data_IF_293875990533
#
_entry.id   IF_293875990533
#
_cell.length_a   1.000
_cell.length_b   1.000
_cell.length_c   1.000
_cell.angle_alpha   90.00
_cell.angle_beta   90.00
_cell.angle_gamma   90.00
#
_symmetry.space_group_name_H-M   'P 1'
#
loop_
_entity.id
_entity.type
_entity.pdbx_description
1 polymer ?
#
# COMPACT_ATOMS: atom_id res chain seq x y z
N UNK A 1 10.84 -20.43 18.60
CA UNK A 1 10.04 -19.72 17.87
C UNK A 1 9.10 -18.79 18.04
N UNK A 2 8.99 -17.74 18.79
CA UNK A 2 8.11 -16.84 18.90
C UNK A 2 6.99 -16.80 17.79
N UNK A 3 5.70 -16.78 18.50
CA UNK A 3 4.49 -16.58 17.37
C UNK A 3 4.13 -15.50 16.77
N UNK A 4 4.56 -15.84 15.13
CA UNK A 4 4.04 -14.65 14.15
C UNK A 4 2.45 -14.11 14.46
N UNK A 5 2.65 -12.79 14.78
CA UNK A 5 0.95 -12.20 14.44
C UNK A 5 0.65 -11.84 13.19
N UNK A 6 -0.51 -11.16 12.87
CA UNK A 6 -0.80 -10.41 12.27
C UNK A 6 -1.54 -9.40 11.96
N UNK A 7 -1.32 -8.35 11.69
CA UNK A 7 -2.25 -6.86 11.52
C UNK A 7 -2.59 -6.48 10.43
N UNK A 8 -4.18 -6.05 10.09
CA UNK A 8 -4.59 -6.00 8.90
C UNK A 8 -5.02 -4.42 8.55
N UNK A 9 -4.43 -4.13 7.08
CA UNK A 9 -5.20 -2.59 7.07
C UNK A 9 -5.55 -2.81 5.58
N UNK A 10 -6.63 -1.67 5.61
CA UNK A 10 -7.29 -1.80 4.34
C UNK A 10 -6.83 -0.38 3.81
N UNK A 11 -6.95 -0.40 2.31
CA UNK A 11 -6.26 0.66 2.01
C UNK A 11 -7.52 0.63 0.69
N UNK A 12 -8.28 1.87 0.72
CA UNK A 12 -9.64 1.92 -0.49
C UNK A 12 -9.44 3.57 -0.23
N UNK A 13 -9.10 4.21 -1.41
CA UNK A 13 -9.77 5.71 -1.65
C UNK A 13 -9.83 5.72 -3.37
N UNK A 14 -10.80 7.26 -3.42
CA UNK A 14 -10.73 7.33 -4.96
C UNK A 14 -10.04 6.89 -5.71
N UNK A 15 -8.68 7.52 -5.56
CA UNK A 15 -7.40 7.46 -5.87
C UNK A 15 -6.14 7.15 -5.32
N UNK A 16 -5.34 6.35 -5.13
CA UNK A 16 -4.09 5.92 -4.80
C UNK A 16 -2.64 6.10 -5.47
N UNK A 17 -1.84 6.37 -4.89
CA UNK A 17 -0.55 6.11 -5.43
C UNK A 17 0.39 5.64 -4.82
N UNK A 18 1.79 5.04 -5.29
CA UNK A 18 2.52 3.84 -4.48
C UNK A 18 3.66 4.23 -5.71
N UNK A 19 4.39 5.05 -5.69
CA UNK A 19 5.34 5.35 -6.46
C UNK A 19 6.80 4.13 -6.16
N UNK A 20 7.52 4.09 -7.30
CA UNK A 20 8.53 2.92 -7.78
C UNK A 20 9.76 3.64 -8.13
N UNK A 21 9.76 4.54 -9.37
CA UNK A 21 10.79 4.78 -9.80
C UNK A 21 10.23 6.17 -10.12
N UNK A 22 10.02 7.03 -9.63
CA UNK A 22 9.27 8.26 -9.46
C UNK A 22 10.98 8.91 -10.31
N UNK A 23 10.72 9.91 -11.31
CA UNK A 23 11.29 10.91 -11.75
C UNK A 23 10.98 12.52 -11.45
N UNK A 24 11.30 13.85 -11.34
CA UNK A 24 11.37 15.11 -11.14
C UNK A 24 9.97 15.24 -12.15
N UNK A 25 9.91 15.01 -12.99
CA UNK A 25 9.17 15.66 -14.18
C UNK A 25 7.70 14.53 -14.10
N UNK A 26 8.11 12.72 -13.68
CA UNK A 26 7.17 12.07 -13.62
C UNK A 26 7.40 11.14 -12.63
N UNK A 27 6.63 11.47 -11.69
CA UNK A 27 5.72 10.43 -10.59
C UNK A 27 4.84 9.49 -11.13
N UNK A 28 5.55 8.14 -11.06
CA UNK A 28 4.80 6.61 -10.96
C UNK A 28 3.98 6.50 -10.13
N UNK A 29 3.48 5.13 -10.41
CA UNK A 29 2.66 4.66 -9.44
C UNK A 29 2.62 3.10 -10.07
N UNK A 30 3.35 2.02 -8.80
CA UNK A 30 2.95 0.95 -8.93
C UNK A 30 1.78 0.48 -8.77
N UNK A 31 1.19 -1.41 -9.49
CA UNK A 31 0.16 -1.73 -9.34
C UNK A 31 -0.16 -1.57 -7.91
N UNK A 32 0.25 -2.14 -6.86
CA UNK A 32 -0.05 -2.01 -5.68
C UNK A 32 0.91 -1.57 -4.70
N UNK A 33 0.38 -1.46 -3.27
CA UNK A 33 1.45 -0.64 -2.29
C UNK A 33 2.68 -1.16 -2.14
N UNK A 34 3.90 -0.84 -2.30
CA UNK A 34 5.15 -0.96 -2.05
C UNK A 34 5.32 -1.16 -0.15
N UNK A 35 6.21 -1.95 0.20
CA UNK A 35 6.68 -2.21 1.59
C UNK A 35 6.84 -0.92 1.99
N UNK A 36 7.62 -0.03 1.39
CA UNK A 36 8.00 1.79 1.70
C UNK A 36 6.74 2.48 1.88
N UNK A 37 5.77 1.87 1.00
CA UNK A 37 4.67 3.19 1.58
C UNK A 37 3.37 2.53 2.57
N UNK A 38 3.66 1.23 3.20
CA UNK A 38 3.39 0.73 4.34
C UNK A 38 4.21 1.34 5.35
N UNK A 39 4.99 1.22 5.37
CA UNK A 39 6.12 1.68 6.35
C UNK A 39 6.32 3.51 6.66
N UNK A 40 6.22 3.86 5.49
CA UNK A 40 5.59 5.47 5.68
C UNK A 40 4.40 5.56 6.41
N UNK A 41 3.52 4.69 6.02
CA UNK A 41 2.11 5.03 6.55
C UNK A 41 1.85 5.14 8.17
N UNK A 42 2.87 3.75 8.46
CA UNK A 42 3.09 3.43 9.82
C UNK A 42 3.63 4.88 10.09
N UNK A 43 5.07 5.16 9.99
CA UNK A 43 5.51 6.09 10.80
C UNK A 43 4.94 7.30 10.83
N UNK A 44 4.31 7.59 9.63
CA UNK A 44 3.39 8.90 9.79
C UNK A 44 2.35 9.08 10.87
N UNK A 45 1.90 7.47 11.17
CA UNK A 45 0.65 7.71 12.51
C UNK A 45 1.80 7.71 13.40
N UNK A 46 2.59 7.18 13.66
CA UNK A 46 3.44 7.34 14.83
C UNK A 46 4.29 8.28 15.05
N UNK A 47 4.38 9.43 14.01
CA UNK A 47 5.07 10.35 14.36
C UNK A 47 6.41 10.28 14.08
N UNK A 48 6.98 9.83 12.96
CA UNK A 48 8.36 9.34 13.04
C UNK A 48 8.32 9.74 11.88
N UNK A 49 9.46 10.74 12.18
CA UNK A 49 10.36 11.54 11.11
C UNK A 49 11.01 10.78 9.81
N UNK A 50 10.55 11.54 8.57
CA UNK A 50 11.60 11.05 7.39
C UNK A 50 12.85 11.01 7.50
N UNK A 51 13.60 9.89 7.32
CA UNK A 51 14.81 9.33 7.46
C UNK A 51 15.20 9.21 8.73
N UNK A 52 14.47 8.80 9.95
CA UNK A 52 14.89 8.33 10.97
C UNK A 52 14.81 6.64 11.35
N UNK A 53 16.23 6.23 11.92
CA UNK A 53 16.14 5.09 11.80
C UNK A 53 15.22 3.76 12.42
N UNK A 54 14.48 4.31 13.01
CA UNK A 54 13.07 3.67 13.65
C UNK A 54 12.34 3.41 12.22
N UNK A 55 12.69 4.16 11.20
CA UNK A 55 12.09 3.32 10.17
C UNK A 55 12.43 2.22 9.23
N UNK A 56 13.93 1.98 9.55
CA UNK A 56 14.97 0.93 9.29
C UNK A 56 14.29 -0.47 10.11
N UNK A 57 14.16 0.18 10.90
CA UNK A 57 13.91 -1.20 12.37
C UNK A 57 12.12 -1.42 12.10
N UNK A 58 11.27 -1.08 11.45
CA UNK A 58 10.06 -0.97 11.33
C UNK A 58 9.94 -1.97 9.63
N UNK A 59 11.03 -2.07 9.02
CA UNK A 59 11.21 -2.45 7.99
C UNK A 59 11.78 -3.94 8.01
N UNK A 60 12.72 -4.20 9.27
CA UNK A 60 13.77 -5.00 9.44
C UNK A 60 12.65 -5.90 10.36
N UNK A 61 11.84 -5.73 11.19
CA UNK A 61 11.12 -6.16 11.76
C UNK A 61 9.46 -6.66 11.30
N UNK A 62 9.16 -6.37 10.53
CA UNK A 62 7.99 -6.08 9.76
C UNK A 62 7.69 -7.19 8.48
N UNK A 63 7.18 -8.24 7.81
CA UNK A 63 6.74 -8.63 6.67
C UNK A 63 5.38 -8.21 6.22
N UNK A 64 5.37 -6.88 4.54
CA UNK A 64 4.42 -6.67 4.39
C UNK A 64 3.95 -8.03 3.14
N UNK A 65 2.74 -8.02 3.39
CA UNK A 65 1.96 -8.79 2.46
C UNK A 65 0.57 -8.23 1.60
N UNK A 66 0.65 -8.27 0.36
CA UNK A 66 -0.83 -7.57 0.27
C UNK A 66 -1.46 -8.24 -1.11
N UNK A 67 -3.24 -8.57 -0.74
CA UNK A 67 -4.27 -9.14 -1.54
C UNK A 67 -4.61 -7.78 -2.18
N UNK A 68 -5.65 -7.97 -3.76
CA UNK A 68 -5.61 -6.68 -4.42
C UNK A 68 -7.42 -7.81 -4.22
N UNK A 69 -7.68 -6.74 -3.72
CA UNK A 69 -9.62 -6.84 -3.90
C UNK A 69 -10.04 -6.33 -4.58
N UNK A 70 -9.54 -5.29 -5.37
CA UNK A 70 -10.25 -4.86 -6.83
C UNK A 70 -9.19 -4.50 -7.14
N UNK A 71 -9.00 -4.63 -8.62
CA UNK A 71 -7.93 -4.13 -9.56
C UNK A 71 -8.28 -2.21 -10.07
N UNK A 72 -7.75 -1.45 -9.94
CA UNK A 72 -7.68 0.01 -9.75
C UNK A 72 -7.45 0.02 -11.68
N UNK A 73 -7.92 1.00 -11.85
CA UNK A 73 -7.17 1.73 -13.30
C UNK A 73 -6.07 2.73 -13.13
N UNK A 74 -5.04 2.85 -13.84
CA UNK A 74 -3.94 3.62 -13.87
C UNK A 74 -4.79 4.85 -14.38
N UNK A 75 -4.22 5.92 -13.70
CA UNK A 75 -4.90 7.40 -14.16
C UNK A 75 -3.60 8.52 -14.45
N UNK A 76 -3.61 9.59 -15.32
CA UNK A 76 -2.84 10.34 -15.53
C UNK A 76 -2.89 11.78 -15.47
N UNK A 77 -2.26 12.71 -14.53
CA UNK A 77 -2.54 13.75 -14.11
C UNK A 77 -1.58 14.58 -14.52
N UNK A 78 -2.23 15.64 -15.66
CA UNK A 78 -0.80 16.67 -15.74
C UNK A 78 -0.84 17.84 -15.86
N UNK A 79 0.36 18.16 -14.95
CA UNK A 79 -0.04 19.40 -14.45
C UNK A 79 1.41 20.50 -14.93
N UNK A 80 1.06 21.42 -14.92
CA UNK A 80 1.60 22.85 -15.36
C UNK A 80 1.71 23.96 -14.19
N UNK A 81 3.01 24.52 -13.55
CA UNK A 81 3.59 25.34 -13.01
C UNK A 81 3.59 26.80 -14.07
N UNK A 82 2.89 27.69 -13.98
CA UNK A 82 2.22 29.25 -14.65
C UNK A 82 3.64 30.00 -13.67
N UNK A 83 3.48 29.89 -12.81
CA UNK A 83 4.49 30.83 -11.83
C UNK A 83 6.04 30.46 -12.19
N UNK A 84 6.90 31.74 -11.94
CA UNK A 84 8.16 31.53 -11.78
C UNK A 84 8.60 30.16 -11.21
N UNK A 85 9.33 29.91 -11.53
CA UNK A 85 10.22 28.65 -11.00
C UNK A 85 11.72 28.97 -10.67
N UNK A 86 12.00 29.18 -9.30
CA UNK A 86 13.48 29.63 -8.51
C UNK A 86 14.48 28.26 -8.20
N UNK A 87 15.82 28.66 -8.68
CA UNK A 87 16.62 27.87 -8.69
C UNK A 87 16.92 27.46 -7.12
N UNK A 88 17.83 26.83 -6.62
CA UNK A 88 18.24 26.45 -5.34
C UNK A 88 19.08 27.72 -4.65
N UNK A 89 19.12 28.19 -5.24
CA UNK A 89 20.23 29.52 -4.85
C UNK A 89 19.26 30.91 -4.81
N UNK A 90 18.12 31.38 -5.60
CA UNK A 90 17.26 31.95 -5.66
C UNK A 90 16.79 32.86 -6.93
N UNK A 91 17.83 32.35 -7.43
CA UNK A 91 17.12 33.17 -9.13
C UNK A 91 16.16 32.40 -9.61
N UNK A 92 15.37 33.49 -10.75
CA UNK A 92 14.46 32.65 -11.18
C UNK A 92 15.24 31.67 -12.53
N UNK A 93 14.58 30.08 -12.93
CA UNK A 93 15.22 29.82 -13.63
C UNK A 93 14.53 29.58 -14.96
N UNK A 94 15.72 29.75 -15.85
CA UNK A 94 15.54 30.12 -17.48
C UNK A 94 14.85 31.79 -17.51
N UNK A 95 15.42 32.61 -16.51
CA UNK A 95 14.57 33.85 -16.70
C UNK A 95 12.83 34.45 -16.37
N UNK A 96 12.70 33.38 -15.88
CA UNK A 96 11.23 33.21 -15.41
C UNK A 96 10.37 32.35 -16.85
N UNK A 97 10.56 31.81 -17.86
CA UNK A 97 10.11 31.25 -18.73
C UNK A 97 10.02 29.71 -18.62
N UNK A 98 10.35 29.25 -17.85
CA UNK A 98 10.27 27.78 -17.31
C UNK A 98 8.98 26.97 -17.29
N UNK A 99 8.08 26.77 -17.53
CA UNK A 99 6.81 26.13 -17.35
C UNK A 99 7.31 24.57 -17.40
N UNK A 100 7.74 23.93 -15.88
CA UNK A 100 7.76 22.68 -16.08
C UNK A 100 6.20 21.80 -16.12
N UNK A 101 6.04 20.96 -16.99
CA UNK A 101 5.07 19.86 -16.86
C UNK A 101 5.37 18.96 -15.79
N UNK A 102 4.50 18.60 -15.15
CA UNK A 102 4.75 17.72 -14.33
C UNK A 102 3.58 16.19 -14.34
N UNK A 103 3.94 15.17 -14.95
CA UNK A 103 2.84 14.01 -15.17
C UNK A 103 2.95 13.32 -13.64
N UNK A 104 1.61 13.30 -13.03
CA UNK A 104 1.40 12.12 -11.82
C UNK A 104 0.79 10.95 -12.08
N UNK A 105 1.25 9.74 -11.29
CA UNK A 105 0.06 8.40 -11.91
C UNK A 105 -0.37 8.48 -10.96
N UNK A 106 -1.79 7.91 -10.81
CA UNK A 106 -2.53 7.62 -10.04
C UNK A 106 -3.57 5.89 -10.41
N UNK A 107 -3.36 5.73 -8.91
CA UNK A 107 -4.69 4.31 -8.98
C UNK A 107 -5.83 4.17 -8.93
N UNK A 108 -7.02 4.46 -9.57
CA UNK A 108 -8.39 5.13 -9.55
C UNK A 108 -8.66 3.61 -8.51
N UNK A 109 -9.84 3.67 -7.76
CA UNK A 109 -10.66 2.96 -7.59
C UNK A 109 -10.78 1.53 -7.02
N UNK A 110 -9.47 1.13 -6.51
CA UNK A 110 -8.44 0.38 -5.90
C UNK A 110 -8.69 -0.23 -4.41
N UNK A 111 -8.59 -1.42 -4.21
CA UNK A 111 -8.71 -1.69 -3.05
C UNK A 111 -8.00 -2.51 -2.79
N UNK A 112 -7.28 -2.95 -1.55
CA UNK A 112 -5.96 -3.82 -1.10
C UNK A 112 -6.18 -3.67 -0.22
N UNK A 113 -5.79 -5.26 0.55
CA UNK A 113 -5.99 -5.53 1.86
C UNK A 113 -4.50 -5.71 2.06
N UNK A 114 -3.77 -4.97 3.37
CA UNK A 114 -2.66 -5.46 3.77
C UNK A 114 -2.57 -6.08 4.74
N UNK A 115 -1.69 -7.03 4.98
CA UNK A 115 -1.00 -8.25 5.97
C UNK A 115 0.34 -7.68 6.61
N UNK A 116 0.44 -7.26 8.02
CA UNK A 116 1.59 -7.01 8.27
C UNK A 116 1.75 -8.05 9.69
N UNK A 117 3.04 -8.68 9.21
CA UNK A 117 3.19 -9.75 10.04
C UNK A 117 4.62 -9.44 10.99
N UNK A 118 4.51 -9.69 12.33
CA UNK A 118 5.52 -9.15 13.66
C UNK A 118 5.24 -9.82 14.72
N UNK A 119 5.71 -9.19 15.34
CA UNK A 119 5.60 -10.05 16.64
C UNK A 119 4.31 -9.08 17.38
N UNK A 120 3.73 -9.47 18.20
CA UNK A 120 2.62 -8.46 19.13
C UNK A 120 2.22 -7.40 19.40
N UNK A 121 3.77 -7.00 19.80
CA UNK A 121 3.39 -5.99 20.66
C UNK A 121 4.33 -4.93 20.06
N UNK A 122 4.68 -4.95 18.47
CA UNK A 122 5.18 -4.21 18.15
C UNK A 122 3.82 -4.14 17.00
N UNK A 123 2.79 -4.93 16.75
CA UNK A 123 2.01 -4.81 15.97
C UNK A 123 0.82 -3.85 16.50
N UNK A 124 0.68 -4.14 17.85
CA UNK A 124 -0.42 -3.37 18.99
C UNK A 124 0.21 -1.87 19.18
N UNK A 125 1.45 -1.40 18.83
CA UNK A 125 1.94 -0.03 18.96
C UNK A 125 1.22 0.39 17.74
N UNK A 126 1.51 -0.15 16.53
CA UNK A 126 1.29 0.05 15.40
C UNK A 126 -0.08 0.45 14.97
N UNK A 127 -1.17 -0.69 15.69
CA UNK A 127 -2.35 -0.66 16.25
C UNK A 127 -2.71 0.46 16.74
N UNK A 128 -2.62 0.97 17.68
CA UNK A 128 -2.73 1.86 18.33
C UNK A 128 -2.63 3.51 17.84
N UNK A 129 -1.34 3.34 16.89
CA UNK A 129 -1.32 4.87 16.34
C UNK A 129 -2.07 4.51 15.11
N UNK A 130 -2.29 3.75 14.18
CA UNK A 130 -3.78 4.23 13.93
C UNK A 130 -4.88 4.81 14.40
N UNK A 131 -5.22 4.25 15.30
CA UNK A 131 -6.60 4.52 16.15
C UNK A 131 -6.57 6.42 16.30
N UNK A 132 -5.37 6.49 16.83
CA UNK A 132 -4.85 8.13 17.15
C UNK A 132 -3.49 8.83 16.42
N UNK A 133 -3.52 8.73 15.06
CA UNK A 133 -2.58 9.53 14.19
C UNK A 133 -1.94 10.45 14.54
N UNK A 134 -0.86 10.45 14.94
CA UNK A 134 0.17 11.74 15.20
C UNK A 134 0.08 12.68 13.90
N UNK A 135 -0.24 12.41 12.80
CA UNK A 135 -0.31 12.78 11.51
C UNK A 135 -1.26 12.31 10.63
N UNK A 136 -2.29 12.64 10.38
CA UNK A 136 -2.92 12.31 9.30
C UNK A 136 -2.20 11.14 7.71
N UNK A 137 -2.84 10.53 7.74
CA UNK A 137 -2.24 9.44 6.69
C UNK A 137 -3.24 9.42 5.81
N UNK A 138 -2.05 9.23 4.85
CA UNK A 138 -2.91 9.26 3.46
C UNK A 138 -1.85 8.01 2.33
N UNK A 139 -2.64 7.41 1.27
CA UNK A 139 -2.58 6.49 0.28
C UNK A 139 -1.76 6.93 -0.38
N UNK A 140 -0.75 7.37 -0.43
CA UNK A 140 1.12 7.91 -0.96
C UNK A 140 1.08 8.88 -0.90
N UNK A 141 -0.18 9.99 -1.74
CA UNK A 141 0.39 11.48 -2.21
C UNK A 141 -1.06 11.76 -0.57
N UNK A 142 -0.80 13.37 -0.50
CA UNK A 142 -1.51 13.96 0.79
C UNK A 142 -2.67 14.36 -0.09
N UNK A 143 -3.44 13.74 -1.51
CA UNK A 143 -4.51 14.21 -2.09
C UNK A 143 -4.96 12.25 -2.24
N UNK A 144 -4.48 11.55 -1.92
CA UNK A 144 -5.14 10.12 -1.63
C UNK A 144 -5.53 10.05 -0.53
N UNK A 145 -6.97 10.47 0.16
CA UNK A 145 -7.62 10.46 1.91
C UNK A 145 -8.27 8.93 1.43
N UNK A 146 -7.94 7.95 2.46
CA UNK A 146 -8.77 7.10 2.44
C UNK A 146 -10.31 7.06 3.01
N UNK A 147 -11.26 6.75 1.93
CA UNK A 147 -12.76 6.69 2.20
C UNK A 147 -13.23 5.43 3.47
N UNK A 148 -12.29 4.74 4.01
CA UNK A 148 -11.80 3.91 5.45
C UNK A 148 -11.25 4.37 6.72
N UNK A 149 -11.16 3.70 7.97
CA UNK A 149 -10.60 3.59 8.95
C UNK A 149 -9.22 2.27 8.46
N UNK A 150 -8.27 2.97 8.30
CA UNK A 150 -7.23 2.02 7.75
C UNK A 150 -6.96 0.86 8.52
N UNK A 151 -7.05 0.86 9.57
CA UNK A 151 -7.17 -0.48 10.64
C UNK A 151 -8.07 -0.14 11.75
N UNK A 152 -8.93 -1.25 11.26
CA UNK A 152 -10.05 -1.59 12.19
C UNK A 152 -10.14 -2.53 13.27
N UNK A 153 -9.55 -3.82 13.16
CA UNK A 153 -9.18 -4.69 13.91
C UNK A 153 -7.73 -4.90 14.78
N UNK A 154 -7.76 -5.24 15.97
CA UNK A 154 -6.14 -5.20 16.67
C UNK A 154 -5.64 -6.55 15.90
N UNK A 155 -4.09 -6.64 16.27
CA UNK A 155 -3.40 -8.02 16.12
C UNK A 155 -3.89 -8.75 16.56
N UNK A 156 -3.94 -10.32 15.69
CA UNK A 156 -3.83 -11.50 16.40
C UNK A 156 -2.89 -12.58 16.38
N UNK A 157 -2.63 -13.41 17.34
CA UNK A 157 -1.62 -14.47 16.38
C UNK A 157 -2.30 -15.05 15.36
N UNK A 158 -1.13 -15.66 14.64
CA UNK A 158 -1.18 -16.99 13.57
C UNK A 158 -1.22 -17.64 13.80
N UNK A 159 -2.41 -18.55 13.56
CA UNK A 159 -2.75 -20.29 14.50
C UNK A 159 -2.41 -21.16 12.55
N UNK A 160 -2.66 -20.45 11.51
CA UNK A 160 -2.56 -20.86 9.89
C UNK A 160 -1.31 -20.44 9.50
N UNK A 161 -1.29 -20.88 8.49
CA UNK A 161 -0.03 -20.41 7.42
C UNK A 161 -0.84 -19.24 6.83
N UNK A 162 0.23 -17.87 6.91
CA UNK A 162 -0.35 -16.62 6.02
C UNK A 162 -0.96 -16.45 4.99
N UNK A 163 -0.51 -17.69 4.21
CA UNK A 163 -1.32 -18.06 2.70
C UNK A 163 -2.78 -18.41 3.00
N UNK A 164 -2.98 -19.09 3.37
CA UNK A 164 -4.07 -19.36 4.17
C UNK A 164 -5.59 -18.32 4.67
N UNK A 165 -4.45 -17.82 5.64
CA UNK A 165 -5.24 -16.28 6.45
C UNK A 165 -5.48 -15.63 5.59
N UNK A 166 -4.84 -15.24 4.31
CA UNK A 166 -5.08 -14.29 3.08
C UNK A 166 -6.05 -14.76 2.15
N UNK A 167 -6.23 -15.52 2.09
CA UNK A 167 -6.94 -16.37 1.18
C UNK A 167 -8.80 -16.47 1.79
N UNK A 168 -9.08 -17.00 3.29
CA UNK A 168 -9.84 -17.52 4.09
C UNK A 168 -10.30 -15.96 4.27
N UNK A 169 -9.46 -14.44 4.71
CA UNK A 169 -10.06 -13.71 4.94
C UNK A 169 -11.00 -12.89 3.90
N UNK A 170 -12.41 -12.28 3.98
CA UNK A 170 -13.21 -11.81 3.72
C UNK A 170 -13.18 -10.78 2.58
N UNK A 171 -13.39 -10.11 1.46
CA UNK A 171 -12.77 -9.77 0.31
C UNK A 171 -13.99 -8.74 0.66
N UNK A 172 -13.36 -7.97 0.63
CA UNK A 172 -13.99 -6.66 0.70
C UNK A 172 -15.04 -5.80 -0.36
N UNK A 173 -15.86 -5.64 -0.15
CA UNK A 173 -16.91 -5.29 -1.27
C UNK A 173 -17.32 -5.87 -2.57
N UNK A 174 -17.12 -6.90 -1.99
CA UNK A 174 -16.71 -8.55 -3.22
C UNK A 174 -18.40 -8.15 -3.94
N UNK A 175 -19.64 -7.45 -3.24
CA UNK A 175 -20.38 -7.56 -3.87
C UNK A 175 -21.02 -6.20 -5.04
N UNK A 176 -19.98 -5.21 -4.96
CA UNK A 176 -19.70 -4.52 -6.02
C UNK A 176 -19.03 -4.83 -7.36
N UNK A 177 -18.13 -6.23 -7.12
CA UNK A 177 -17.23 -6.65 -8.30
C UNK A 177 -18.15 -7.62 -8.59
N UNK A 178 -19.49 -8.29 -8.50
CA UNK A 178 -19.96 -8.87 -9.18
C UNK A 178 -20.95 -7.95 -10.11
N UNK A 179 -20.79 -8.47 -11.91
CA UNK A 179 -21.24 -8.08 -12.75
C UNK A 179 -22.26 -8.86 -13.44
N UNK A 180 -23.38 -9.10 -13.99
CA UNK A 180 -24.58 -9.80 -14.66
C UNK A 180 -23.72 -11.07 -15.13
N UNK A 181 -23.95 -12.57 -14.66
CA UNK A 181 -23.08 -13.54 -15.57
C UNK A 181 -21.29 -13.55 -15.11
N UNK A 182 -21.07 -13.43 -14.17
CA UNK A 182 -19.81 -13.56 -13.57
C UNK A 182 -19.81 -14.91 -12.28
N UNK A 183 -19.49 -15.94 -12.80
CA UNK A 183 -19.53 -16.94 -11.86
C UNK A 183 -18.42 -17.20 -11.20
N UNK A 184 -17.21 -16.82 -11.14
CA UNK A 184 -15.82 -16.93 -10.66
C UNK A 184 -15.13 -15.21 -10.86
N UNK A 185 -14.84 -15.03 -9.75
CA UNK A 185 -13.63 -13.93 -9.35
C UNK A 185 -12.53 -14.61 -8.69
N UNK A 186 -11.23 -13.47 -9.87
CA UNK A 186 -10.23 -13.66 -9.22
C UNK A 186 -9.39 -13.13 -8.76
N UNK A 187 -9.00 -12.86 -7.32
CA UNK A 187 -7.88 -12.29 -6.75
C UNK A 187 -6.65 -12.73 -6.69
N UNK A 188 -5.49 -11.62 -6.87
CA UNK A 188 -3.88 -11.60 -6.95
C UNK A 188 -4.02 -11.40 -5.03
N UNK A 189 -2.68 -11.91 -4.66
CA UNK A 189 -1.96 -11.87 -3.80
C UNK A 189 -0.60 -11.71 -3.60
N UNK A 190 0.38 -11.25 -3.17
CA UNK A 190 2.00 -10.77 -2.91
C UNK A 190 2.35 -10.89 -1.64
N UNK A 191 2.74 -12.24 -1.24
CA UNK A 191 3.51 -12.36 0.07
C UNK A 191 5.08 -12.33 0.23
N UNK A 192 5.63 -11.46 1.40
CA UNK A 192 6.63 -11.35 1.70
C UNK A 192 7.57 -12.55 1.92
N UNK A 193 8.09 -13.54 1.38
CA UNK A 193 8.45 -14.86 2.11
C UNK A 193 9.60 -14.82 1.42
N UNK A 194 10.82 -15.72 2.44
CA UNK A 194 12.09 -15.87 1.66
C UNK A 194 12.34 -17.04 1.08
N UNK A 195 11.28 -17.67 0.34
CA UNK A 195 11.77 -18.31 -0.45
C UNK A 195 10.84 -18.01 -1.76
N UNK A 196 10.70 -16.63 -1.65
CA UNK A 196 10.27 -16.10 -2.71
C UNK A 196 11.05 -15.81 -4.12
N UNK A 197 10.52 -16.19 -5.41
CA UNK A 197 11.50 -16.28 -6.76
C UNK A 197 11.30 -14.74 -7.52
N UNK A 198 10.56 -13.41 -6.41
CA UNK A 198 10.79 -12.46 -7.28
C UNK A 198 11.08 -11.66 -5.99
N UNK A 199 12.07 -11.04 -6.49
CA UNK A 199 12.88 -9.49 -5.99
C UNK A 199 11.80 -8.47 -6.32
N UNK A 200 11.53 -7.75 -5.24
CA UNK A 200 11.20 -6.42 -5.33
C UNK A 200 12.14 -5.51 -3.94
N UNK A 201 12.90 -4.42 -4.91
CA UNK A 201 13.61 -2.98 -4.24
C UNK A 201 12.90 -2.20 -3.96
N UNK A 202 11.87 -2.29 -2.71
CA UNK A 202 11.28 -1.25 -1.96
C UNK A 202 10.99 -1.27 -0.74
N UNK A 203 11.77 -2.27 -0.12
CA UNK A 203 11.86 -1.68 1.70
C UNK A 203 12.80 -0.75 1.92
N UNK A 204 12.37 -0.06 2.85
CA UNK A 204 13.41 1.10 3.50
C UNK A 204 14.97 1.24 3.74
N UNK A 205 15.70 1.94 3.17
CA UNK A 205 16.99 1.85 3.89
C UNK A 205 17.65 3.28 4.06
N UNK A 206 17.77 3.64 5.60
CA UNK A 206 18.13 5.17 5.92
C UNK A 206 19.50 5.30 5.84
N UNK A 207 20.56 4.53 4.80
CA UNK A 207 21.72 4.47 5.23
C UNK A 207 21.81 5.18 3.67
N UNK A 208 20.96 5.96 3.15
CA UNK A 208 21.17 7.52 1.66
C UNK A 208 19.92 7.48 1.25
N UNK A 209 19.63 8.51 0.75
CA UNK A 209 18.87 9.11 0.89
C UNK A 209 17.40 8.41 -0.40
N UNK A 210 17.80 7.13 -0.84
CA UNK A 210 17.27 6.77 -2.38
C UNK A 210 17.69 5.17 -2.65
N UNK A 211 17.90 4.85 -0.97
CA UNK A 211 18.32 3.16 -1.30
C UNK A 211 17.12 2.89 -1.09
N UNK A 212 16.69 1.07 -1.73
CA UNK A 212 16.25 0.58 -1.03
C UNK A 212 16.41 -0.97 -0.96
N UNK A 213 16.50 -2.07 -0.12
CA UNK A 213 16.74 -3.41 0.20
C UNK A 213 15.71 -3.92 -0.51
N UNK A 214 16.22 -5.02 -1.39
CA UNK A 214 15.52 -6.21 -1.93
C UNK A 214 14.68 -7.00 -1.41
N UNK A 215 13.49 -7.26 -1.56
CA UNK A 215 12.63 -8.33 -0.34
C UNK A 215 12.18 -9.23 -1.59
N UNK A 216 12.42 -10.73 -1.15
CA UNK A 216 11.64 -11.62 -1.98
C UNK A 216 10.24 -11.95 -1.80
N UNK A 217 9.34 -12.23 -3.16
CA UNK A 217 8.23 -12.35 -3.09
C UNK A 217 7.63 -13.28 -3.60
N UNK A 218 6.47 -13.90 -2.97
CA UNK A 218 5.65 -15.07 -3.58
C UNK A 218 4.89 -14.40 -4.30
N UNK A 219 3.90 -14.64 -5.42
CA UNK A 219 3.06 -14.39 -5.77
C UNK A 219 1.97 -15.64 -6.33
N UNK A 220 0.40 -15.16 -6.12
CA UNK A 220 -0.38 -16.20 -6.12
C UNK A 220 -1.92 -16.04 -6.39
N UNK A 221 -2.70 -16.30 -6.92
CA UNK A 221 -4.20 -16.49 -7.60
C UNK A 221 -5.02 -16.76 -6.47
N UNK A 222 -6.37 -16.84 -6.23
CA UNK A 222 -7.23 -17.15 -5.79
C UNK A 222 -8.14 -17.13 -6.71
N UNK A 223 -9.39 -17.92 -6.56
CA UNK A 223 -10.86 -17.92 -6.96
C UNK A 223 -12.05 -18.12 -5.95
N UNK A 224 -12.37 -17.10 -6.13
CA UNK A 224 -13.66 -17.24 -5.16
C UNK A 224 -15.43 -17.19 -5.95
N UNK A 225 -15.90 -18.85 -6.20
CA UNK A 225 -16.99 -18.88 -7.29
C UNK A 225 -17.95 -18.20 -6.25
N UNK A 226 -19.11 -17.18 -7.26
CA UNK A 226 -20.36 -16.81 -6.86
C UNK A 226 -21.40 -17.26 -7.22
N UNK A 227 -22.53 -17.55 -6.45
CA UNK A 227 -23.60 -18.49 -6.78
C UNK A 227 -24.83 -17.54 -6.40
N UNK A 228 -25.62 -17.66 -6.67
CA UNK A 228 -26.66 -16.74 -6.60
C UNK A 228 -27.78 -17.78 -6.05
N UNK A 229 -28.10 -17.59 -5.12
CA UNK A 229 -29.11 -18.33 -4.28
C UNK A 229 -30.07 -17.54 -3.60
N UNK A 230 -31.44 -17.60 -3.47
CA UNK A 230 -32.68 -16.88 -3.22
C UNK A 230 -32.38 -15.31 -3.53
N UNK A 231 -31.99 -15.00 -4.33
CA UNK A 231 -32.08 -13.74 -4.87
C UNK A 231 -30.32 -12.94 -3.69
N UNK A 232 -30.19 -13.63 -2.89
CA UNK A 232 -28.44 -13.24 -2.77
C UNK A 232 -27.57 -13.79 -3.54
N UNK A 233 -26.42 -13.37 -3.08
CA UNK A 233 -24.89 -13.97 -3.53
C UNK A 233 -24.27 -14.30 -2.43
N UNK A 234 -23.69 -16.06 -2.61
CA UNK A 234 -22.97 -16.64 -1.47
C UNK A 234 -21.64 -16.56 -2.56
N UNK A 235 -20.92 -17.03 -1.68
CA UNK A 235 -18.90 -17.05 -2.28
C UNK A 235 -18.48 -18.08 -1.53
N UNK A 236 -17.98 -19.25 -2.29
CA UNK A 236 -17.37 -20.28 -2.09
C UNK A 236 -15.92 -20.24 -2.25
#
# INVERSE_FOLDING_TARGET
MGNTSVLKLVLEAPIQSYGRQSKWDTRDSGYYPSKSAIIGMIGCAMGIERNDEYLDFLADNLSVSVRIDKNGKFMEDLQTVHEPVYTAVGGLKDGGTYHPLLNKVYIQDAIFTVFITGTISLLDKIYNAFQDPVWPVYLGRKSCIPVVPICLNPPYELKENLEEVIIKEPVRNIERLIKNGISELYFQYIIEDVSGNIVSFDSPDSRGQKYYKGRNLKKGVFVKKVKKVDGDYVFE
#
